data_IF_586372897446
#
_entry.id   IF_586372897446
#
_cell.length_a   1.000
_cell.length_b   1.000
_cell.length_c   1.000
_cell.angle_alpha   90.00
_cell.angle_beta   90.00
_cell.angle_gamma   90.00
#
_symmetry.space_group_name_H-M   'P 1'
#
loop_
_entity.id
_entity.type
_entity.pdbx_description
1 polymer ?
#
# COMPACT_ATOMS: atom_id res chain seq x y z
N UNK A 1 -5.80 8.10 -8.01
CA UNK A 1 -6.18 7.23 -8.42
C UNK A 1 -6.78 6.26 -7.39
N UNK A 2 -7.76 5.33 -7.74
CA UNK A 2 -8.33 4.40 -6.88
C UNK A 2 -7.68 2.82 -6.79
N UNK A 3 -7.80 2.41 -5.75
CA UNK A 3 -7.32 0.93 -5.09
C UNK A 3 -8.67 0.08 -4.63
N UNK A 4 -8.57 -1.01 -3.94
CA UNK A 4 -9.08 -1.66 -2.95
C UNK A 4 -8.40 -2.18 -1.68
N UNK A 5 -8.66 -1.55 -0.93
CA UNK A 5 -7.73 -1.41 0.33
C UNK A 5 -8.70 -2.47 1.19
N UNK A 6 -8.04 -3.86 1.24
CA UNK A 6 -8.77 -5.17 1.97
C UNK A 6 -9.99 -4.79 1.66
N UNK A 7 -10.70 -5.24 0.19
CA UNK A 7 -12.17 -5.12 -0.01
C UNK A 7 -12.28 -3.23 -0.01
N UNK A 8 -12.05 -2.61 -0.11
CA UNK A 8 -12.92 -1.41 0.05
C UNK A 8 -12.17 -0.37 -0.69
N UNK A 9 -13.24 0.13 -1.93
CA UNK A 9 -12.58 1.16 -2.60
C UNK A 9 -11.56 2.45 -1.86
N UNK A 10 -10.63 2.84 -2.24
CA UNK A 10 -9.40 3.93 -1.28
C UNK A 10 -8.67 4.56 -2.31
N UNK A 11 -9.28 6.03 -2.36
CA UNK A 11 -8.06 7.15 -3.18
C UNK A 11 -6.90 7.08 -2.77
N UNK A 12 -5.87 7.26 -3.30
CA UNK A 12 -4.51 7.70 -2.90
C UNK A 12 -3.86 8.61 -4.28
N UNK A 13 -2.69 8.98 -3.66
CA UNK A 13 -1.93 10.14 -4.85
C UNK A 13 -1.48 9.11 -5.91
N UNK A 14 -1.41 10.15 -6.75
CA UNK A 14 -0.62 9.03 -7.94
C UNK A 14 0.87 9.28 -7.73
N UNK A 15 1.36 7.98 -8.03
CA UNK A 15 2.70 7.69 -7.42
C UNK A 15 2.77 7.18 -5.95
N UNK A 16 1.73 7.25 -4.82
CA UNK A 16 2.04 6.84 -3.42
C UNK A 16 2.69 5.32 -3.66
N UNK A 17 3.23 5.10 -2.80
CA UNK A 17 4.26 3.91 -2.12
C UNK A 17 3.00 3.30 -1.34
N UNK A 18 3.50 1.89 -0.73
CA UNK A 18 2.89 0.92 0.10
C UNK A 18 3.07 2.20 1.60
N UNK A 19 4.86 2.61 1.67
CA UNK A 19 5.14 3.44 2.48
C UNK A 19 4.07 4.11 3.03
N UNK A 20 3.87 5.33 2.19
CA UNK A 20 3.03 6.14 2.00
C UNK A 20 1.73 5.87 2.30
N UNK A 21 0.95 4.75 1.73
CA UNK A 21 -0.04 4.09 2.39
C UNK A 21 -0.47 3.85 3.99
N UNK A 22 0.74 3.29 4.48
CA UNK A 22 0.88 2.80 5.81
C UNK A 22 0.86 4.01 6.59
N UNK A 23 1.73 4.98 6.44
CA UNK A 23 1.56 6.55 7.29
C UNK A 23 0.56 6.89 7.21
N UNK A 24 -0.50 7.11 6.49
CA UNK A 24 -1.15 7.47 6.18
C UNK A 24 -2.64 7.01 6.72
N UNK A 25 -2.42 5.42 7.16
CA UNK A 25 -3.24 5.11 7.87
C UNK A 25 -2.93 4.96 9.25
N UNK A 26 -1.59 5.43 9.69
CA UNK A 26 -1.04 5.61 11.62
C UNK A 26 -0.69 4.10 11.32
N UNK A 27 -0.24 3.31 10.46
CA UNK A 27 0.07 2.20 10.86
C UNK A 27 1.61 2.11 10.62
N UNK A 28 2.67 1.65 11.55
CA UNK A 28 4.07 1.20 11.77
C UNK A 28 4.19 0.41 10.23
N UNK A 29 5.20 0.39 9.46
CA UNK A 29 5.60 -0.55 8.20
C UNK A 29 6.21 -1.44 9.16
N UNK A 30 7.15 -1.52 10.00
CA UNK A 30 7.61 -2.74 11.07
C UNK A 30 6.84 -3.60 11.94
N UNK A 31 5.92 -3.13 11.96
CA UNK A 31 4.69 -3.86 12.67
C UNK A 31 3.27 -4.41 11.31
N UNK A 32 3.31 -4.40 10.66
CA UNK A 32 2.04 -4.66 9.70
C UNK A 32 3.32 -5.71 8.35
N UNK A 33 2.28 -6.79 8.02
CA UNK A 33 2.70 -6.99 6.59
C UNK A 33 1.92 -6.74 5.48
N UNK A 34 2.05 -6.35 4.36
CA UNK A 34 1.52 -5.85 3.73
C UNK A 34 1.30 -6.51 2.45
N UNK A 35 0.27 -7.34 1.51
CA UNK A 35 0.17 -8.21 0.51
C UNK A 35 -0.54 -7.32 -0.48
N UNK A 36 -0.28 -7.39 -1.75
CA UNK A 36 -0.58 -6.52 -2.92
C UNK A 36 -0.79 -7.76 -3.66
N UNK A 37 -2.01 -7.81 -4.42
CA UNK A 37 -2.78 -8.72 -5.49
C UNK A 37 -2.55 -9.91 -5.22
N UNK A 38 -2.35 -10.56 -3.70
CA UNK A 38 -1.72 -11.70 -3.43
C UNK A 38 -0.47 -12.24 -3.34
N UNK A 39 0.49 -11.30 -3.87
CA UNK A 39 1.69 -11.03 -3.10
C UNK A 39 1.83 -10.39 -2.11
N UNK A 40 3.05 -11.05 -1.38
CA UNK A 40 3.81 -10.50 0.03
C UNK A 40 4.71 -9.37 -0.31
N UNK A 41 4.80 -7.97 0.09
CA UNK A 41 5.47 -6.80 -0.10
C UNK A 41 6.32 -6.96 0.86
N UNK A 42 7.70 -6.96 0.14
CA UNK A 42 8.84 -7.51 1.45
C UNK A 42 8.83 -5.89 2.11
N UNK A 43 8.94 -5.83 3.12
CA UNK A 43 9.23 -4.45 3.73
C UNK A 43 9.98 -3.52 3.97
N UNK A 44 11.23 -3.88 2.97
CA UNK A 44 12.46 -3.38 2.91
C UNK A 44 11.96 -2.62 1.40
N UNK A 45 10.83 -3.22 0.40
CA UNK A 45 10.46 -2.27 -0.69
C UNK A 45 9.27 -1.47 -0.58
N UNK A 46 8.50 -1.41 0.89
CA UNK A 46 7.61 -0.51 0.98
C UNK A 46 7.27 1.04 0.66
N UNK A 47 8.95 1.57 0.68
CA UNK A 47 8.91 2.64 0.17
C UNK A 47 9.33 2.73 -1.55
N UNK A 48 9.44 1.69 -1.88
CA UNK A 48 9.73 1.26 -3.58
C UNK A 48 8.92 0.72 -4.19
N UNK A 49 7.52 0.46 -3.67
CA UNK A 49 6.36 -0.49 -4.05
C UNK A 49 5.71 0.76 -4.39
N UNK A 50 5.25 1.28 -5.76
CA UNK A 50 4.30 2.27 -5.79
C UNK A 50 3.04 1.48 -6.30
N UNK A 51 1.70 1.50 -5.81
CA UNK A 51 0.88 1.01 -5.96
C UNK A 51 0.29 1.73 -7.12
N UNK A 52 -0.79 0.92 -8.17
CA UNK A 52 -1.20 1.16 -9.43
C UNK A 52 -2.65 1.71 -9.26
N UNK A 53 -3.16 2.09 -9.93
CA UNK A 53 -5.06 1.87 -10.09
C UNK A 53 -5.60 0.51 -10.35
N UNK A 54 -6.21 0.19 -9.15
CA UNK A 54 -7.49 -0.98 -9.25
C UNK A 54 -6.55 -1.75 -8.36
N UNK A 55 -5.20 -1.74 -7.81
CA UNK A 55 -4.63 -2.35 -6.64
C UNK A 55 -5.17 -2.82 -5.52
#
# INVERSE_FOLDING_TARGET
>A
MQISLNGKPREVEPGATVASLLQALGLDPRQVAVERNLELAPRGQHAATVLAAGD
#
